data_IF_431196766482
#
_entry.id   IF_431196766482
#
_cell.length_a   1.000
_cell.length_b   1.000
_cell.length_c   1.000
_cell.angle_alpha   90.00
_cell.angle_beta   90.00
_cell.angle_gamma   90.00
#
_symmetry.space_group_name_H-M   'P 1'
#
loop_
_entity.id
_entity.type
_entity.pdbx_description
1 polymer ?
#
# COMPACT_ATOMS: atom_id res chain seq x y z
N UNK A 1 -26.55 16.04 30.94
CA UNK A 1 -27.06 14.75 30.62
C UNK A 1 -27.96 15.09 29.39
N UNK A 2 -27.26 13.69 28.24
CA UNK A 2 -28.43 13.80 27.17
C UNK A 2 -29.60 13.40 27.30
N UNK A 3 -30.81 13.25 27.74
CA UNK A 3 -31.75 12.74 27.51
C UNK A 3 -32.40 12.04 26.07
N UNK A 4 -31.70 10.84 25.89
CA UNK A 4 -32.16 10.05 25.14
C UNK A 4 -33.21 9.42 24.52
N UNK A 5 -33.94 10.11 24.04
CA UNK A 5 -35.14 9.64 23.59
C UNK A 5 -35.21 8.30 23.03
N UNK A 6 -36.54 7.75 23.78
CA UNK A 6 -36.76 6.44 23.60
C UNK A 6 -38.02 6.33 22.89
N UNK A 7 -37.91 6.77 22.17
CA UNK A 7 -38.36 6.40 20.58
C UNK A 7 -38.59 5.35 20.29
N UNK A 8 -39.92 4.51 21.31
CA UNK A 8 -40.94 3.37 20.43
C UNK A 8 -41.38 3.31 19.32
N UNK A 9 -41.47 5.00 19.06
CA UNK A 9 -42.60 4.99 18.08
C UNK A 9 -42.40 6.18 17.01
N UNK A 10 -42.47 5.75 15.61
CA UNK A 10 -41.67 7.19 14.47
C UNK A 10 -42.40 7.81 14.23
N UNK A 11 -41.99 8.98 14.67
CA UNK A 11 -42.61 10.46 14.47
C UNK A 11 -43.12 9.98 12.99
N UNK A 12 -44.28 10.69 13.48
CA UNK A 12 -44.86 10.87 11.79
C UNK A 12 -45.35 12.19 11.71
N UNK A 13 -45.18 13.39 12.50
CA UNK A 13 -45.80 14.79 12.34
C UNK A 13 -44.68 15.36 13.10
N UNK A 14 -44.54 16.81 12.42
CA UNK A 14 -43.19 17.72 13.52
C UNK A 14 -44.22 19.13 13.63
N UNK A 15 -44.61 19.44 14.58
CA UNK A 15 -45.22 20.80 15.18
C UNK A 15 -44.23 21.63 15.33
N UNK A 16 -44.64 22.58 14.53
CA UNK A 16 -43.55 24.36 14.91
C UNK A 16 -43.97 24.87 15.44
N UNK A 17 -43.10 25.73 16.05
CA UNK A 17 -43.24 27.20 17.25
C UNK A 17 -44.80 27.80 17.16
N UNK A 18 -45.35 27.85 15.51
CA UNK A 18 -46.33 28.51 15.51
C UNK A 18 -47.44 27.72 15.30
N UNK A 19 -47.97 26.56 15.93
CA UNK A 19 -48.64 25.32 16.34
C UNK A 19 -49.12 24.58 14.89
N UNK A 20 -48.50 25.39 14.01
CA UNK A 20 -48.51 24.12 12.53
C UNK A 20 -48.11 23.27 12.48
N UNK A 21 -48.79 22.05 12.19
CA UNK A 21 -48.01 20.66 12.34
C UNK A 21 -48.06 20.20 10.62
N UNK A 22 -47.51 19.45 10.12
CA UNK A 22 -46.77 18.89 8.73
C UNK A 22 -46.22 17.29 8.81
N UNK A 23 -46.80 16.32 8.52
CA UNK A 23 -46.39 15.02 8.22
C UNK A 23 -44.70 14.97 7.59
N UNK A 24 -43.97 14.23 8.51
CA UNK A 24 -43.02 13.72 7.94
C UNK A 24 -42.96 13.03 7.04
N UNK A 25 -42.09 13.20 5.86
CA UNK A 25 -42.15 12.67 4.45
C UNK A 25 -41.29 11.44 5.10
N UNK A 26 -41.72 10.42 3.96
CA UNK A 26 -41.17 8.89 4.13
C UNK A 26 -39.88 8.86 3.25
N UNK A 27 -39.04 8.87 4.34
CA UNK A 27 -37.26 9.13 3.55
C UNK A 27 -36.72 7.88 3.63
N UNK A 28 -37.38 6.22 3.80
CA UNK A 28 -37.43 4.74 4.02
C UNK A 28 -36.76 4.24 2.49
N UNK A 29 -37.51 5.00 1.30
CA UNK A 29 -36.25 4.49 0.28
C UNK A 29 -35.56 4.68 -0.20
N UNK A 30 -34.84 6.47 0.37
CA UNK A 30 -33.63 7.37 0.57
C UNK A 30 -32.59 6.45 1.05
N UNK A 31 -32.85 5.64 1.95
CA UNK A 31 -32.31 5.30 2.89
C UNK A 31 -32.36 3.82 2.76
N UNK A 32 -32.39 3.03 1.95
CA UNK A 32 -32.46 1.45 1.09
C UNK A 32 -31.05 1.46 1.41
N UNK A 33 -30.42 0.47 1.57
CA UNK A 33 -29.23 -0.37 1.53
C UNK A 33 -29.72 -1.02 0.12
N UNK A 34 -28.16 -0.73 -1.03
CA UNK A 34 -28.16 -1.62 -1.96
C UNK A 34 -26.91 -2.22 -2.29
N UNK A 35 -27.00 -3.46 -2.83
CA UNK A 35 -25.90 -4.41 -3.39
C UNK A 35 -24.73 -3.50 -3.62
N UNK A 36 -24.53 -2.67 -4.74
CA UNK A 36 -23.93 -1.72 -4.99
C UNK A 36 -23.03 -0.75 -4.18
N UNK A 37 -23.78 0.01 -3.19
CA UNK A 37 -23.28 0.72 -2.16
C UNK A 37 -22.37 -0.67 -1.24
N UNK A 38 -22.88 -1.65 -0.99
CA UNK A 38 -22.58 -2.01 0.16
C UNK A 38 -20.90 -2.74 -0.79
N UNK A 39 -21.43 -3.37 -1.92
CA UNK A 39 -19.85 -4.08 -2.13
C UNK A 39 -19.10 -2.72 -2.96
N UNK A 40 -19.43 -1.47 -3.10
CA UNK A 40 -18.55 -0.47 -2.58
C UNK A 40 -18.01 -0.06 -1.39
N UNK A 41 -18.52 -0.25 -0.62
CA UNK A 41 -18.02 0.06 0.44
C UNK A 41 -17.15 -0.72 1.43
N UNK A 42 -17.83 -1.95 1.09
CA UNK A 42 -16.84 -3.01 1.82
C UNK A 42 -15.20 -3.28 0.92
N UNK A 43 -15.24 -2.81 -0.09
CA UNK A 43 -14.39 -2.72 -1.09
C UNK A 43 -13.22 -2.01 -0.99
N UNK A 44 -13.67 -0.56 -0.71
CA UNK A 44 -13.04 0.34 -0.85
C UNK A 44 -12.26 0.84 1.08
N UNK A 45 -13.33 0.36 2.11
CA UNK A 45 -12.77 0.20 3.68
C UNK A 45 -11.64 -1.24 3.57
N UNK A 46 -12.07 -2.50 2.96
CA UNK A 46 -10.93 -3.38 3.05
C UNK A 46 -9.64 -3.37 2.88
N UNK A 47 -10.05 -2.98 1.07
CA UNK A 47 -8.48 -2.15 0.47
C UNK A 47 -8.29 -0.82 0.82
N UNK A 48 -8.72 0.28 0.83
CA UNK A 48 -8.27 1.25 1.53
C UNK A 48 -7.82 1.16 2.99
N UNK A 49 -8.39 0.18 4.17
CA UNK A 49 -8.02 0.22 4.96
C UNK A 49 -6.71 -0.53 4.80
N UNK A 50 -6.51 -1.51 4.35
CA UNK A 50 -4.69 -2.47 4.01
C UNK A 50 -3.96 -1.52 3.55
N UNK A 51 -4.34 -0.34 2.56
CA UNK A 51 -3.15 0.66 2.49
C UNK A 51 -3.09 1.73 3.05
N UNK A 52 -3.45 2.15 3.66
CA UNK A 52 -3.60 3.24 4.75
C UNK A 52 -3.20 2.76 5.79
N UNK A 53 -3.35 1.54 6.44
CA UNK A 53 -2.99 0.75 7.53
C UNK A 53 -1.50 -0.04 7.26
N UNK A 54 -1.68 -0.89 6.27
CA UNK A 54 -0.20 -1.09 6.05
C UNK A 54 0.88 -0.73 5.57
N UNK A 55 0.66 0.67 4.62
CA UNK A 55 1.85 1.56 4.02
C UNK A 55 2.16 2.15 5.44
N UNK A 56 1.10 2.86 5.96
CA UNK A 56 1.54 3.65 7.13
C UNK A 56 2.40 2.67 8.27
N UNK A 57 2.39 1.45 8.39
CA UNK A 57 2.53 0.53 9.23
C UNK A 57 3.72 0.52 8.65
N UNK A 58 4.28 -0.35 7.07
CA UNK A 58 5.39 -0.05 6.74
C UNK A 58 6.50 1.18 7.03
N UNK A 59 5.76 2.26 7.16
CA UNK A 59 6.49 3.44 7.03
C UNK A 59 7.19 3.68 8.43
N UNK A 60 6.09 3.34 9.46
CA UNK A 60 6.31 3.72 11.01
C UNK A 60 7.26 2.02 11.40
N UNK A 61 6.91 1.12 10.86
CA UNK A 61 7.78 0.14 11.18
C UNK A 61 9.41 0.36 10.56
N UNK A 62 9.54 0.81 9.74
CA UNK A 62 11.29 1.19 9.00
C UNK A 62 11.38 2.37 9.79
N UNK A 63 10.37 3.51 10.10
CA UNK A 63 11.32 4.54 10.96
C UNK A 63 11.65 4.05 12.57
N UNK A 64 10.78 3.21 12.62
CA UNK A 64 11.37 2.64 14.38
C UNK A 64 12.79 1.87 14.37
N UNK A 65 12.83 1.15 13.35
CA UNK A 65 13.51 0.19 12.93
C UNK A 65 14.67 0.60 12.84
N UNK A 66 14.51 2.01 12.25
CA UNK A 66 15.86 2.63 11.95
C UNK A 66 16.47 3.72 12.86
N UNK A 67 15.52 4.23 13.62
CA UNK A 67 15.99 4.39 14.95
C UNK A 67 16.78 3.54 16.05
N UNK A 68 16.38 1.96 16.16
CA UNK A 68 16.75 1.32 17.05
C UNK A 68 18.07 0.98 16.66
N UNK A 69 18.29 0.92 15.19
CA UNK A 69 19.76 0.54 14.51
C UNK A 69 20.36 1.49 14.92
N UNK A 70 19.80 2.81 14.65
CA UNK A 70 20.85 4.07 15.01
C UNK A 70 21.66 4.58 16.56
N UNK A 71 20.55 3.78 17.05
CA UNK A 71 20.44 3.88 18.79
C UNK A 71 22.03 3.29 19.05
N UNK A 72 22.08 1.74 18.48
CA UNK A 72 22.94 0.92 18.76
C UNK A 72 23.95 0.80 18.25
N UNK A 73 25.58 1.52 18.35
CA UNK A 73 26.51 2.00 17.20
C UNK A 73 26.97 0.34 16.91
N UNK A 74 26.65 -0.68 17.96
CA UNK A 74 27.09 -2.33 17.38
C UNK A 74 26.37 -2.78 16.03
N UNK A 75 25.00 -2.36 16.39
CA UNK A 75 24.19 -3.34 15.36
C UNK A 75 24.22 -2.16 13.87
N UNK A 76 24.37 -0.78 14.04
CA UNK A 76 24.62 -0.16 12.90
C UNK A 76 26.20 -1.01 12.37
N UNK A 77 27.24 -1.07 12.81
CA UNK A 77 28.32 -1.21 12.32
C UNK A 77 28.18 -2.49 11.72
N UNK A 78 27.67 -3.67 12.51
CA UNK A 78 27.24 -4.71 11.68
C UNK A 78 26.47 -4.78 10.17
N UNK A 79 25.71 -4.01 10.19
CA UNK A 79 24.94 -3.58 9.13
C UNK A 79 25.76 -3.36 8.27
N UNK A 80 26.25 -2.43 8.24
CA UNK A 80 26.98 -1.27 7.24
C UNK A 80 28.19 -2.12 6.36
N UNK A 81 28.47 -3.38 7.33
CA UNK A 81 29.89 -4.25 6.83
C UNK A 81 28.99 -5.05 6.22
N UNK A 82 27.94 -6.03 6.24
CA UNK A 82 27.32 -6.70 5.39
C UNK A 82 26.53 -5.84 4.03
N UNK A 83 26.03 -4.89 4.05
CA UNK A 83 26.07 -3.65 2.59
C UNK A 83 26.77 -3.68 2.26
N UNK A 84 27.89 -3.47 2.47
CA UNK A 84 29.45 -3.23 1.73
C UNK A 84 29.74 -4.32 1.05
N UNK A 85 29.93 -5.68 1.83
CA UNK A 85 29.78 -7.03 1.14
C UNK A 85 28.90 -7.36 0.31
N UNK A 86 27.78 -7.12 0.41
CA UNK A 86 26.55 -7.44 -0.77
C UNK A 86 27.02 -6.60 -2.02
N UNK A 87 26.68 -5.50 -1.49
CA UNK A 87 27.09 -4.26 -3.24
C UNK A 87 28.20 -4.89 -3.66
N UNK A 88 29.69 -5.25 -3.04
CA UNK A 88 30.90 -6.03 -3.72
C UNK A 88 29.93 -6.99 -4.72
N UNK A 89 29.51 -8.08 -4.03
CA UNK A 89 29.40 -9.47 -4.65
C UNK A 89 27.83 -9.12 -5.82
N UNK A 90 27.12 -8.28 -5.56
CA UNK A 90 26.05 -7.69 -6.87
C UNK A 90 27.04 -7.27 -7.73
N UNK A 91 28.17 -6.54 -7.61
CA UNK A 91 29.13 -5.58 -8.90
C UNK A 91 29.46 -6.54 -9.09
N UNK A 92 30.16 -7.79 -8.46
CA UNK A 92 30.88 -8.74 -9.58
C UNK A 92 29.90 -9.66 -10.08
N UNK A 93 28.84 -10.02 -9.69
CA UNK A 93 27.84 -10.83 -10.45
C UNK A 93 27.20 -10.42 -11.92
N UNK A 94 27.20 -8.68 -11.62
CA UNK A 94 26.97 -7.62 -12.88
C UNK A 94 28.12 -7.53 -13.47
N UNK A 95 29.27 -7.77 -13.61
CA UNK A 95 30.18 -8.23 -14.14
C UNK A 95 30.13 -9.35 -15.15
N UNK A 96 30.34 -10.60 -14.27
CA UNK A 96 30.10 -11.69 -15.28
C UNK A 96 29.56 -11.67 -15.95
N UNK A 97 28.46 -11.09 -15.82
CA UNK A 97 26.73 -11.53 -16.76
C UNK A 97 27.70 -10.10 -17.98
N UNK A 98 28.15 -9.36 -17.94
CA UNK A 98 28.73 -8.36 -18.80
C UNK A 98 29.62 -8.84 -19.97
N UNK A 99 30.43 -10.03 -18.81
CA UNK A 99 31.90 -10.88 -19.55
C UNK A 99 31.62 -11.63 -20.21
N UNK A 100 30.43 -12.45 -19.52
CA UNK A 100 29.51 -13.40 -20.53
C UNK A 100 29.07 -13.12 -21.80
N UNK A 101 28.48 -11.85 -21.67
CA UNK A 101 27.50 -11.57 -22.69
C UNK A 101 28.72 -10.93 -23.87
N UNK A 102 29.86 -10.62 -23.51
CA UNK A 102 30.80 -9.86 -24.32
C UNK A 102 31.77 -11.09 -25.20
N UNK A 103 31.81 -11.99 -24.30
CA UNK A 103 32.79 -13.12 -24.61
C UNK A 103 31.67 -14.05 -25.67
N UNK A 104 30.34 -14.04 -25.72
CA UNK A 104 29.53 -14.69 -26.15
C UNK A 104 29.81 -13.67 -28.02
N UNK A 105 30.09 -12.88 -28.04
CA UNK A 105 29.55 -11.54 -29.14
C UNK A 105 31.48 -11.46 -29.88
N UNK A 106 32.86 -11.62 -29.24
CA UNK A 106 33.76 -12.02 -29.45
C UNK A 106 33.96 -13.81 -30.36
N UNK A 107 33.61 -14.84 -30.10
CA UNK A 107 33.29 -16.13 -30.35
C UNK A 107 32.54 -15.94 -31.36
N UNK A 108 31.32 -14.99 -31.46
CA UNK A 108 31.01 -14.79 -33.06
C UNK A 108 31.75 -13.78 -33.85
N UNK A 109 32.15 -12.87 -33.58
CA UNK A 109 32.95 -12.04 -34.17
C UNK A 109 33.99 -13.16 -35.04
N UNK A 110 35.09 -13.97 -34.33
CA UNK A 110 36.08 -14.78 -34.46
C UNK A 110 35.45 -16.02 -35.61
N UNK A 111 33.87 -16.32 -35.60
CA UNK A 111 33.50 -17.30 -36.98
C UNK A 111 33.96 -16.36 -37.62
N UNK A 112 32.64 -15.28 -37.63
CA UNK A 112 32.63 -14.07 -38.42
C UNK A 112 33.92 -14.37 -39.64
N UNK A 113 34.97 -13.57 -38.54
CA UNK A 113 36.34 -13.41 -39.44
C UNK A 113 37.02 -14.82 -39.96
N UNK A 114 36.86 -15.88 -39.77
CA UNK A 114 37.51 -17.25 -40.38
C UNK A 114 36.53 -17.68 -41.88
N UNK A 115 35.22 -17.40 -41.95
CA UNK A 115 34.26 -17.53 -43.04
C UNK A 115 34.74 -16.72 -43.72
N UNK A 116 35.74 -15.60 -44.11
CA UNK A 116 35.95 -14.35 -44.68
C UNK A 116 37.24 -14.45 -45.56
N UNK A 117 38.07 -16.08 -45.34
CA UNK A 117 39.43 -16.16 -45.78
C UNK A 117 39.18 -17.49 -46.35
N UNK A 118 38.17 -17.95 -46.90
CA UNK A 118 38.46 -19.08 -47.52
C UNK A 118 37.30 -18.94 -49.31
#
# INVERSE_FOLDING_TARGET
>A
MFAAFRATEKPTHVQFAGGRTEPIPDVTPLLQPSALGDFATYTLFAGGGLFIGGEIGLLGGSLSAKRSITADPGSRKRIEDAFRRFRAEVLREEAKKLEAQTAGGQGLIDRAGLDGFI
#
